data_IF_700363742959
#
_entry.id   IF_700363742959
#
_cell.length_a   1.000
_cell.length_b   1.000
_cell.length_c   1.000
_cell.angle_alpha   90.00
_cell.angle_beta   90.00
_cell.angle_gamma   90.00
#
_symmetry.space_group_name_H-M   'P 1'
#
loop_
_entity.id
_entity.type
_entity.pdbx_description
1 polymer ?
#
# COMPACT_ATOMS: atom_id res chain seq x y z
N UNK A 1 3.77 7.54 -8.06
CA UNK A 1 2.20 7.40 -8.20
C UNK A 1 0.80 8.48 -8.17
N UNK A 2 0.04 8.25 -9.57
CA UNK A 2 -0.96 9.17 -9.56
C UNK A 2 -1.94 9.65 -8.14
N UNK A 3 -2.27 10.73 -7.80
CA UNK A 3 -2.87 11.24 -6.44
C UNK A 3 -4.40 10.28 -6.76
N UNK A 4 -5.03 10.08 -7.82
CA UNK A 4 -5.92 9.18 -8.43
C UNK A 4 -6.03 7.76 -9.47
N UNK A 5 -5.20 7.00 -7.67
CA UNK A 5 -4.90 6.06 -8.73
C UNK A 5 -6.16 4.83 -9.06
N UNK A 6 -5.83 4.17 -10.00
CA UNK A 6 -7.12 3.45 -10.12
C UNK A 6 -8.62 4.01 -10.97
N UNK A 7 -8.71 5.37 -10.80
CA UNK A 7 -10.07 6.05 -11.42
C UNK A 7 -9.70 6.69 -12.82
N UNK A 8 -10.74 6.96 -13.35
CA UNK A 8 -10.82 7.64 -14.86
C UNK A 8 -12.24 7.72 -15.11
N UNK A 9 -12.68 8.54 -16.06
CA UNK A 9 -14.13 8.82 -16.15
C UNK A 9 -14.87 9.88 -15.09
N UNK A 10 -16.41 9.53 -14.88
CA UNK A 10 -16.62 10.24 -14.28
C UNK A 10 -16.34 10.36 -12.23
N UNK A 11 -15.93 9.07 -11.86
CA UNK A 11 -15.23 8.78 -10.65
C UNK A 11 -14.44 9.67 -10.38
N UNK A 12 -13.39 10.21 -11.72
CA UNK A 12 -11.98 10.69 -11.65
C UNK A 12 -12.68 12.17 -10.96
N UNK A 13 -13.58 12.78 -12.27
CA UNK A 13 -13.73 14.16 -12.16
C UNK A 13 -14.82 14.28 -10.69
N UNK A 14 -15.19 13.25 -9.85
CA UNK A 14 -16.12 13.81 -8.71
C UNK A 14 -14.80 13.83 -7.93
N UNK A 15 -14.04 12.89 -7.53
CA UNK A 15 -12.91 13.01 -7.02
C UNK A 15 -12.18 14.30 -6.88
N UNK A 16 -12.01 14.84 -7.98
CA UNK A 16 -11.46 16.64 -8.53
C UNK A 16 -12.20 16.97 -8.20
N UNK A 17 -13.47 17.42 -8.16
CA UNK A 17 -14.45 18.13 -7.56
C UNK A 17 -14.24 18.43 -5.92
N UNK A 18 -14.71 17.16 -5.48
CA UNK A 18 -14.33 17.20 -4.50
C UNK A 18 -12.95 17.28 -3.72
N UNK A 19 -12.22 17.63 -4.28
CA UNK A 19 -10.51 18.00 -3.85
C UNK A 19 -10.34 16.84 -2.91
N UNK A 20 -10.44 15.54 -3.12
CA UNK A 20 -10.27 14.35 -2.26
C UNK A 20 -9.61 13.53 -3.19
N UNK A 21 -8.40 12.72 -2.41
CA UNK A 21 -7.54 12.02 -3.21
C UNK A 21 -7.72 10.65 -2.63
N UNK A 22 -6.61 9.71 -3.09
CA UNK A 22 -6.55 8.48 -2.92
C UNK A 22 -5.89 8.11 -1.17
N UNK A 23 -5.95 7.67 -0.29
CA UNK A 23 -5.53 7.83 1.10
C UNK A 23 -6.46 9.09 2.12
N UNK A 24 -7.02 9.96 1.56
CA UNK A 24 -7.58 10.97 2.33
C UNK A 24 -8.86 10.29 2.97
N UNK A 25 -8.73 10.65 4.37
CA UNK A 25 -10.09 9.98 5.16
C UNK A 25 -11.01 11.12 5.10
N UNK A 26 -12.19 11.03 4.69
CA UNK A 26 -13.19 11.63 4.18
C UNK A 26 -14.22 11.19 5.27
N UNK A 27 -15.60 12.18 5.72
CA UNK A 27 -16.63 11.99 5.97
C UNK A 27 -18.29 12.24 4.54
N UNK A 28 -18.38 10.63 4.23
CA UNK A 28 -19.67 10.49 3.36
C UNK A 28 -21.00 10.39 3.91
N UNK A 29 -21.54 11.22 3.25
CA UNK A 29 -23.38 10.87 3.23
C UNK A 29 -23.72 10.04 2.66
N UNK A 30 -24.45 8.80 2.62
CA UNK A 30 -25.51 8.28 1.96
C UNK A 30 -26.62 8.15 2.57
N UNK A 31 -27.13 7.30 3.60
CA UNK A 31 -28.11 7.20 4.55
C UNK A 31 -28.02 7.69 5.64
N UNK A 32 -26.74 7.53 5.85
CA UNK A 32 -25.77 8.51 7.28
C UNK A 32 -24.44 8.74 7.21
N UNK A 33 -24.19 9.34 7.68
CA UNK A 33 -22.55 10.14 7.88
C UNK A 33 -22.13 9.40 8.37
N UNK A 34 -20.58 9.01 7.74
CA UNK A 34 -19.64 7.38 8.09
C UNK A 34 -18.29 8.27 7.78
N UNK A 35 -17.52 7.88 8.37
CA UNK A 35 -15.93 7.90 8.24
C UNK A 35 -14.77 6.68 7.35
N UNK A 36 -14.73 7.26 6.51
CA UNK A 36 -13.66 6.46 5.76
C UNK A 36 -12.17 6.79 4.67
N UNK A 37 -11.45 5.84 4.47
CA UNK A 37 -10.46 6.27 4.00
C UNK A 37 -10.79 5.87 2.45
N UNK A 38 -10.22 6.94 1.11
CA UNK A 38 -10.46 6.34 -0.24
C UNK A 38 -9.63 5.74 -0.93
N UNK A 39 -10.00 5.05 -1.06
CA UNK A 39 -9.00 3.49 -1.25
C UNK A 39 -8.74 3.76 -2.82
N UNK A 40 -7.29 2.85 -3.64
CA UNK A 40 -7.29 2.66 -5.27
C UNK A 40 -8.35 1.99 -5.55
N UNK A 41 -8.43 2.01 -6.73
CA UNK A 41 -9.47 1.05 -7.39
C UNK A 41 -8.60 0.39 -8.93
N UNK A 42 -8.99 -1.10 -9.24
CA UNK A 42 -8.40 -1.60 -10.37
C UNK A 42 -9.01 -0.65 -11.61
N UNK A 43 -7.78 -0.65 -12.54
CA UNK A 43 -8.01 0.84 -13.72
C UNK A 43 -8.62 -0.14 -14.56
N UNK A 44 -9.11 -1.12 -14.71
CA UNK A 44 -10.24 -1.97 -15.55
C UNK A 44 -11.21 -1.56 -15.47
N UNK A 45 -11.97 -1.23 -14.15
CA UNK A 45 -13.60 -0.93 -13.85
C UNK A 45 -13.99 -0.57 -14.10
N UNK A 46 -15.48 -0.21 -14.03
CA UNK A 46 -16.38 0.50 -14.12
C UNK A 46 -16.16 2.80 -13.70
N UNK A 47 -16.63 3.48 -14.14
CA UNK A 47 -16.37 4.98 -13.98
C UNK A 47 -17.42 5.02 -13.04
N UNK A 48 -18.19 4.38 -12.37
CA UNK A 48 -19.13 4.86 -12.10
C UNK A 48 -19.56 4.90 -10.43
N UNK A 49 -18.58 4.31 -9.72
CA UNK A 49 -17.97 4.29 -8.49
C UNK A 49 -17.36 4.43 -7.49
N UNK A 50 -16.99 4.83 -6.80
CA UNK A 50 -15.58 4.91 -5.51
C UNK A 50 -15.49 3.64 -4.73
N UNK A 51 -13.98 3.38 -4.76
CA UNK A 51 -13.68 2.72 -3.34
C UNK A 51 -12.89 3.18 -2.27
N UNK A 52 -13.73 3.01 -0.65
CA UNK A 52 -14.20 3.76 0.50
C UNK A 52 -13.42 2.56 1.73
N UNK A 53 -12.63 2.70 2.25
CA UNK A 53 -12.16 1.71 3.38
C UNK A 53 -13.28 2.02 4.87
N UNK A 54 -13.91 1.63 5.29
CA UNK A 54 -14.31 2.09 6.48
C UNK A 54 -13.67 1.98 7.68
N UNK A 55 -13.95 2.61 9.08
CA UNK A 55 -13.22 2.04 10.03
C UNK A 55 -13.27 0.40 10.61
N UNK A 56 -14.36 -0.16 9.90
CA UNK A 56 -14.84 -1.68 10.23
C UNK A 56 -13.70 -1.94 9.60
N UNK A 57 -12.60 -1.87 8.54
CA UNK A 57 -11.66 -2.42 7.84
C UNK A 57 -12.36 -3.17 6.53
N UNK A 58 -13.74 -3.13 6.24
CA UNK A 58 -14.24 -3.33 5.17
C UNK A 58 -14.34 -2.59 3.90
N UNK A 59 -13.72 -3.14 2.68
CA UNK A 59 -13.60 -2.05 1.16
C UNK A 59 -14.85 -2.14 0.95
N UNK A 60 -15.48 -1.15 0.60
CA UNK A 60 -16.84 -0.96 -0.16
C UNK A 60 -16.53 -0.38 -1.89
N UNK A 61 -17.41 -0.50 -2.60
CA UNK A 61 -18.29 0.35 -3.65
C UNK A 61 -18.95 1.06 -3.32
N UNK A 62 -18.90 2.33 -3.50
CA UNK A 62 -20.18 3.21 -3.54
C UNK A 62 -20.53 4.07 -5.06
N UNK A 63 -21.60 3.98 -5.52
CA UNK A 63 -22.18 4.18 -6.61
C UNK A 63 -22.23 5.74 -6.55
N UNK A 64 -21.81 6.78 -7.66
CA UNK A 64 -21.34 8.27 -7.23
C UNK A 64 -23.46 8.44 -7.16
N UNK A 65 -24.27 8.30 -7.39
CA UNK A 65 -25.44 9.00 -7.32
C UNK A 65 -26.04 8.42 -6.08
N UNK A 66 -25.32 7.32 -5.24
CA UNK A 66 -26.02 7.45 -4.03
C UNK A 66 -25.07 8.78 -2.88
N UNK A 67 -23.90 8.93 -3.15
CA UNK A 67 -23.27 9.46 -2.11
C UNK A 67 -24.22 10.91 -2.14
N UNK A 68 -24.64 11.54 -1.42
CA UNK A 68 -25.22 12.59 -1.00
C UNK A 68 -23.96 14.05 -0.87
N UNK A 69 -23.12 14.15 0.00
CA UNK A 69 -21.79 14.57 -0.05
C UNK A 69 -20.99 13.94 0.44
N UNK A 70 -19.89 14.46 0.55
CA UNK A 70 -18.22 13.82 0.60
C UNK A 70 -17.30 15.31 1.10
N UNK A 71 -16.80 15.58 2.21
CA UNK A 71 -15.58 16.20 2.94
C UNK A 71 -14.75 15.82 3.49
N UNK A 72 -13.82 16.42 3.03
CA UNK A 72 -12.08 15.92 3.75
C UNK A 72 -11.95 15.94 5.08
N UNK A 73 -11.52 14.86 5.75
CA UNK A 73 -11.27 15.25 7.50
C UNK A 73 -9.93 15.31 7.48
N UNK A 74 -8.98 14.59 6.98
CA UNK A 74 -7.59 13.96 7.38
C UNK A 74 -6.97 13.72 6.43
N UNK A 75 -5.74 14.11 6.14
CA UNK A 75 -4.26 12.98 5.45
C UNK A 75 -3.54 11.97 6.35
N UNK A 76 -3.48 11.07 6.63
CA UNK A 76 -2.76 10.06 7.04
C UNK A 76 -1.41 9.32 7.09
N UNK A 77 -0.35 10.47 7.32
CA UNK A 77 0.99 10.32 6.94
C UNK A 77 1.45 9.03 7.54
N UNK A 78 2.13 8.06 6.88
CA UNK A 78 2.87 6.82 6.87
C UNK A 78 3.95 7.12 7.96
N UNK A 79 3.59 6.16 9.01
CA UNK A 79 4.84 6.04 10.24
C UNK A 79 6.25 5.74 9.45
N UNK A 80 7.00 6.53 9.41
CA UNK A 80 8.97 5.84 8.77
C UNK A 80 8.96 5.18 10.20
N UNK A 81 9.43 3.80 9.33
CA UNK A 81 9.85 2.59 9.81
C UNK A 81 11.04 2.89 10.18
N UNK A 82 11.23 2.25 11.77
CA UNK A 82 12.30 2.69 12.36
C UNK A 82 13.55 1.57 11.31
N UNK A 83 14.38 1.82 11.12
CA UNK A 83 15.38 0.90 10.66
C UNK A 83 16.63 0.68 11.94
N UNK A 84 16.69 -0.26 12.08
CA UNK A 84 17.50 -0.87 13.15
C UNK A 84 18.53 -1.28 12.57
N UNK A 85 20.57 -0.89 12.40
CA UNK A 85 21.51 -1.43 11.44
C UNK A 85 21.54 -3.05 11.87
N UNK A 86 21.90 -3.90 11.07
CA UNK A 86 22.39 -5.12 10.87
C UNK A 86 23.54 -5.57 11.79
N UNK A 87 23.66 -6.51 12.53
CA UNK A 87 25.08 -6.61 13.23
C UNK A 87 25.23 -8.01 11.99
N UNK A 88 26.55 -7.28 12.02
CA UNK A 88 27.32 -8.39 10.96
C UNK A 88 27.87 -9.15 11.87
N UNK A 89 28.38 -10.56 11.87
CA UNK A 89 28.88 -11.96 12.31
C UNK A 89 30.51 -11.92 11.38
N UNK A 90 31.88 -11.77 11.92
CA UNK A 90 32.44 -12.04 11.49
C UNK A 90 32.65 -13.42 10.88
N UNK A 91 32.43 -14.24 12.01
CA UNK A 91 32.62 -15.93 11.80
C UNK A 91 31.70 -16.74 11.00
N UNK A 92 30.78 -15.47 10.17
CA UNK A 92 29.36 -16.41 9.36
C UNK A 92 29.91 -16.17 7.87
N UNK A 93 29.69 -16.75 6.91
CA UNK A 93 29.59 -16.77 5.95
C UNK A 93 29.28 -15.35 5.11
N UNK A 94 29.65 -14.73 3.81
CA UNK A 94 28.98 -13.59 3.63
C UNK A 94 28.48 -14.10 2.25
N UNK A 95 27.22 -13.34 2.06
CA UNK A 95 25.74 -14.10 0.95
C UNK A 95 26.01 -12.80 0.25
N UNK A 96 25.79 -12.64 -1.47
CA UNK A 96 24.75 -11.58 -1.63
C UNK A 96 23.68 -12.43 -2.57
N UNK A 97 22.91 -11.99 -2.28
CA UNK A 97 20.95 -12.40 -2.64
C UNK A 97 20.96 -11.61 -3.78
N UNK A 98 20.81 -11.94 -4.93
CA UNK A 98 20.27 -11.14 -6.49
C UNK A 98 18.93 -11.49 -6.34
N UNK A 99 18.03 -10.51 -6.58
CA UNK A 99 16.64 -10.55 -6.77
C UNK A 99 16.86 -10.32 -8.53
N UNK A 100 15.87 -10.86 -8.68
CA UNK A 100 15.62 -11.33 -10.31
C UNK A 100 13.66 -10.85 -10.79
N UNK A 101 12.89 -10.74 -9.55
CA UNK A 101 11.55 -11.15 -9.65
C UNK A 101 11.52 -11.68 -8.82
N UNK A 102 10.20 -12.21 -8.12
CA UNK A 102 9.70 -13.96 -7.40
C UNK A 102 9.84 -12.73 -6.13
N UNK A 103 8.44 -12.39 -5.71
CA UNK A 103 8.95 -11.97 -4.60
C UNK A 103 8.83 -12.98 -2.91
N UNK A 104 9.99 -13.10 -2.33
CA UNK A 104 9.99 -14.10 -1.26
C UNK A 104 9.34 -13.24 0.31
N UNK A 105 9.63 -11.95 0.11
CA UNK A 105 9.27 -11.72 1.45
C UNK A 105 8.34 -10.35 1.21
N UNK A 106 7.73 -9.96 2.36
CA UNK A 106 6.59 -8.83 2.10
C UNK A 106 6.26 -8.20 3.46
N UNK A 107 5.94 -6.93 3.16
CA UNK A 107 5.19 -6.25 4.78
C UNK A 107 3.92 -6.26 4.05
N UNK A 108 3.24 -6.27 5.06
CA UNK A 108 1.85 -5.43 4.47
C UNK A 108 0.88 -4.31 5.37
N UNK A 109 0.76 -3.61 4.67
CA UNK A 109 0.02 -1.77 6.04
C UNK A 109 -1.44 -2.94 5.69
N UNK A 110 -1.66 -3.09 6.63
CA UNK A 110 -3.03 -2.85 6.96
C UNK A 110 -3.63 -1.73 6.72
N UNK A 111 -3.16 -0.52 7.35
CA UNK A 111 -4.86 0.65 6.63
C UNK A 111 -4.76 0.54 5.62
N UNK A 112 -3.68 0.27 4.49
CA UNK A 112 -4.01 0.76 2.99
C UNK A 112 -4.58 -0.81 2.63
N UNK A 113 -4.26 -2.28 3.39
CA UNK A 113 -4.13 -3.07 2.51
C UNK A 113 -3.43 -3.80 1.48
N UNK A 114 -2.14 -2.65 1.39
CA UNK A 114 -0.67 -3.11 0.52
C UNK A 114 -0.15 -3.58 0.89
N UNK A 115 0.40 -4.65 0.03
CA UNK A 115 1.39 -5.65 0.28
C UNK A 115 2.63 -4.73 -0.66
N UNK A 116 3.94 -5.00 -0.04
CA UNK A 116 5.27 -4.66 -0.48
C UNK A 116 6.36 -5.17 -0.31
N UNK A 117 6.95 -5.55 -0.93
CA UNK A 117 8.32 -6.65 -1.40
C UNK A 117 9.45 -6.43 -0.64
N UNK A 118 9.66 -6.63 0.55
CA UNK A 118 10.76 -6.57 1.09
C UNK A 118 12.28 -7.38 0.50
N UNK A 119 12.85 -6.12 -0.43
CA UNK A 119 14.04 -6.32 -1.14
C UNK A 119 15.71 -6.00 -0.84
N UNK A 120 15.07 -5.35 0.46
CA UNK A 120 16.85 -5.13 1.16
C UNK A 120 17.28 -5.91 2.02
N UNK A 121 18.07 -6.61 2.33
CA UNK A 121 19.19 -6.98 3.70
C UNK A 121 18.10 -6.89 4.56
N UNK A 122 18.23 -5.51 5.20
CA UNK A 122 17.44 -5.38 6.30
C UNK A 122 16.00 -5.40 6.75
N UNK A 123 15.23 -5.12 5.16
CA UNK A 123 14.00 -5.71 5.43
C UNK A 123 13.71 -7.52 5.33
N UNK A 124 14.55 -7.88 4.51
CA UNK A 124 14.32 -9.11 4.90
C UNK A 124 14.52 -9.85 6.13
N UNK A 125 16.31 -9.25 6.93
CA UNK A 125 16.40 -9.69 8.01
C UNK A 125 15.40 -9.50 9.03
N UNK A 126 14.41 -8.24 8.71
CA UNK A 126 13.16 -7.50 9.94
C UNK A 126 12.48 -8.72 9.11
N UNK A 127 12.03 -9.39 8.20
CA UNK A 127 11.09 -10.60 7.88
C UNK A 127 11.40 -11.57 8.50
N UNK A 128 12.27 -12.01 8.82
CA UNK A 128 12.96 -13.11 8.74
C UNK A 128 14.27 -13.39 9.59
N UNK A 129 14.41 -12.94 10.88
CA UNK A 129 15.67 -12.91 11.81
C UNK A 129 16.40 -14.24 12.05
N UNK A 130 16.00 -15.06 11.84
CA UNK A 130 17.06 -16.42 11.50
C UNK A 130 18.41 -16.63 10.77
N UNK A 131 17.25 -15.65 9.68
CA UNK A 131 18.89 -15.54 8.37
C UNK A 131 20.41 -15.20 9.21
N UNK A 132 20.37 -14.19 10.29
CA UNK A 132 21.21 -13.35 11.04
C UNK A 132 22.37 -15.05 11.52
N UNK A 133 21.63 -15.65 11.90
CA UNK A 133 22.55 -16.65 12.33
C UNK A 133 23.25 -17.65 11.45
N UNK A 134 22.61 -17.32 10.22
CA UNK A 134 23.23 -18.57 9.26
C UNK A 134 24.29 -17.93 8.64
N UNK A 135 24.23 -16.74 7.97
CA UNK A 135 25.24 -15.89 7.20
C UNK A 135 24.65 -14.27 7.23
N UNK A 136 25.91 -13.21 7.55
CA UNK A 136 25.79 -11.79 6.57
C UNK A 136 25.43 -11.82 5.31
N UNK A 137 24.11 -11.50 5.14
CA UNK A 137 23.17 -11.55 4.12
C UNK A 137 23.38 -9.69 3.02
N UNK A 138 24.06 -9.56 2.17
CA UNK A 138 23.82 -8.35 1.45
C UNK A 138 22.60 -8.85 0.21
N UNK A 139 21.89 -8.03 0.12
CA UNK A 139 20.68 -8.10 -1.22
C UNK A 139 20.96 -6.82 -2.27
N UNK A 140 20.85 -7.01 -3.59
CA UNK A 140 20.92 -6.25 -4.86
C UNK A 140 19.82 -6.97 -5.61
N UNK A 141 19.09 -6.03 -5.83
CA UNK A 141 17.67 -6.02 -6.91
C UNK A 141 18.41 -5.97 -8.23
N UNK A 142 18.50 -7.07 -9.20
CA UNK A 142 18.83 -6.76 -10.62
C UNK A 142 18.22 -6.33 -11.51
N UNK A 143 16.67 -6.90 -11.25
CA UNK A 143 15.87 -6.38 -12.44
C UNK A 143 14.22 -6.94 -11.68
N UNK A 144 13.11 -6.72 -11.82
CA UNK A 144 11.92 -7.57 -10.96
C UNK A 144 10.89 -7.75 -12.14
N UNK A 145 10.75 -8.85 -12.75
CA UNK A 145 10.17 -9.89 -13.70
C UNK A 145 9.22 -10.57 -13.50
N UNK A 146 8.18 -10.89 -13.87
CA UNK A 146 7.50 -12.14 -13.75
C UNK A 146 8.32 -13.75 -14.11
N UNK A 147 8.12 -14.67 -13.96
CA UNK A 147 8.63 -15.44 -14.33
C UNK A 147 7.94 -16.27 -15.64
N UNK A 148 6.86 -15.68 -15.93
CA UNK A 148 5.83 -16.28 -17.31
C UNK A 148 6.23 -15.49 -18.40
#
# INVERSE_FOLDING_TARGET
>A
MSEYRGYNGKALEFLKQNKVKVGDTVTITTDSDQTATIMPRYEHSDDAHIVVKFKSGYNVGLRLDTIKKISFLSNDIPIQANSNPIKQNPALPKILLLSTGGTIASRIDYRTGSVTPALTAQELNSSVPELAEIANIDAEVLFSEYSE
#
